data_IF_114270800933
#
_entry.id   IF_114270800933
#
_cell.length_a   1.000
_cell.length_b   1.000
_cell.length_c   1.000
_cell.angle_alpha   90.00
_cell.angle_beta   90.00
_cell.angle_gamma   90.00
#
_symmetry.space_group_name_H-M   'P 1'
#
loop_
_entity.id
_entity.type
_entity.pdbx_description
1 polymer ?
#
# COMPACT_ATOMS: atom_id res chain seq x y z
N UNK A 1 -40.85 -15.59 -7.70
CA UNK A 1 -40.98 -14.71 -8.17
C UNK A 1 -39.33 -13.81 -8.50
N UNK A 2 -39.48 -13.23 -9.91
CA UNK A 2 -38.27 -13.11 -10.37
C UNK A 2 -38.35 -11.50 -10.43
N UNK A 3 -37.86 -10.37 -9.08
CA UNK A 3 -37.78 -9.13 -9.20
C UNK A 3 -36.59 -8.82 -10.85
N UNK A 4 -37.58 -8.66 -11.38
CA UNK A 4 -36.52 -7.81 -12.51
C UNK A 4 -36.13 -6.16 -12.19
N UNK A 5 -35.11 -6.21 -11.74
CA UNK A 5 -34.65 -5.17 -11.29
C UNK A 5 -34.44 -3.91 -12.75
N UNK A 6 -35.02 -3.45 -12.66
CA UNK A 6 -34.63 -1.78 -14.11
C UNK A 6 -33.14 -1.41 -14.50
N UNK A 7 -32.86 -1.92 -15.17
CA UNK A 7 -31.43 -1.97 -15.70
C UNK A 7 -31.80 -0.06 -15.39
N UNK A 8 -30.77 0.97 -14.17
CA UNK A 8 -30.62 2.21 -14.47
C UNK A 8 -29.79 2.28 -15.68
N UNK A 9 -30.19 3.26 -16.19
CA UNK A 9 -29.93 4.17 -17.85
C UNK A 9 -27.90 4.26 -17.32
N UNK A 10 -27.45 3.99 -18.08
CA UNK A 10 -26.27 4.58 -17.55
C UNK A 10 -26.07 6.02 -17.92
N UNK A 11 -25.69 6.43 -16.34
CA UNK A 11 -25.72 7.78 -16.76
C UNK A 11 -24.32 7.95 -17.20
N UNK A 12 -24.52 8.94 -18.71
CA UNK A 12 -23.67 9.51 -19.26
C UNK A 12 -22.82 10.66 -18.66
N UNK A 13 -22.20 10.97 -17.26
CA UNK A 13 -21.49 11.79 -16.49
C UNK A 13 -20.90 12.56 -17.64
N UNK A 14 -21.05 13.46 -18.37
CA UNK A 14 -20.32 14.87 -18.92
C UNK A 14 -19.41 14.59 -18.11
N UNK A 15 -18.17 14.23 -18.36
CA UNK A 15 -16.85 14.80 -17.44
C UNK A 15 -17.02 16.64 -17.45
N UNK A 16 -17.79 17.10 -16.55
CA UNK A 16 -17.44 18.42 -15.97
C UNK A 16 -15.97 18.77 -16.61
N UNK A 17 -15.53 19.34 -16.99
CA UNK A 17 -14.50 20.07 -17.86
C UNK A 17 -12.61 20.02 -16.95
N UNK A 18 -13.15 19.35 -15.56
CA UNK A 18 -11.98 18.91 -14.93
C UNK A 18 -11.59 17.47 -14.30
N UNK A 19 -10.33 17.10 -14.54
CA UNK A 19 -10.27 15.87 -14.13
C UNK A 19 -10.47 14.79 -13.12
N UNK A 20 -10.83 13.81 -13.07
CA UNK A 20 -11.43 13.26 -12.05
C UNK A 20 -9.96 12.78 -11.18
N UNK A 21 -10.02 13.34 -9.30
CA UNK A 21 -8.28 13.18 -8.92
C UNK A 21 -8.82 12.00 -7.93
N UNK A 22 -7.99 11.32 -8.22
CA UNK A 22 -7.99 9.94 -7.31
C UNK A 22 -6.99 9.74 -6.34
N UNK A 23 -6.66 9.57 -4.52
CA UNK A 23 -5.48 9.74 -4.34
C UNK A 23 -5.50 7.92 -3.65
N UNK A 24 -4.32 7.05 -3.69
CA UNK A 24 -4.61 6.10 -3.12
C UNK A 24 -3.26 5.98 -1.79
N UNK A 25 -3.59 5.33 -1.01
CA UNK A 25 -2.39 5.65 0.40
C UNK A 25 -2.72 4.19 0.72
N UNK A 26 -1.93 3.31 0.69
CA UNK A 26 -1.32 1.72 1.40
C UNK A 26 -0.93 1.71 2.71
N UNK A 27 -0.55 0.69 3.12
CA UNK A 27 0.50 -0.04 4.08
C UNK A 27 0.29 0.92 5.37
N UNK A 28 -0.68 1.64 6.26
CA UNK A 28 -0.48 2.39 6.91
C UNK A 28 -0.44 1.93 8.16
N UNK A 29 -0.57 0.89 8.58
CA UNK A 29 -0.25 0.51 9.96
C UNK A 29 -0.21 1.27 10.96
N UNK A 30 -1.34 1.52 10.78
CA UNK A 30 -1.84 2.61 12.06
C UNK A 30 -2.40 1.98 13.20
N UNK A 31 -1.76 2.55 14.41
CA UNK A 31 -1.68 2.25 16.06
C UNK A 31 -1.99 3.49 16.68
N UNK A 32 -3.64 3.24 17.22
CA UNK A 32 -4.05 4.57 17.97
C UNK A 32 -3.18 4.72 19.27
N UNK A 33 -3.23 5.55 20.03
CA UNK A 33 -2.53 6.09 20.93
C UNK A 33 -3.02 5.42 22.40
N UNK A 34 -4.24 5.09 22.35
CA UNK A 34 -4.97 4.23 23.20
C UNK A 34 -4.07 2.96 23.72
N UNK A 35 -3.64 2.19 22.87
CA UNK A 35 -3.26 0.84 22.60
C UNK A 35 -1.37 1.29 23.09
N UNK A 36 -0.88 2.33 22.86
CA UNK A 36 0.32 2.48 23.40
C UNK A 36 0.54 3.89 24.08
N UNK A 37 1.69 3.82 25.14
CA UNK A 37 2.46 4.83 25.94
C UNK A 37 3.78 5.30 25.39
N UNK A 38 3.93 5.00 24.05
CA UNK A 38 5.58 5.10 23.81
C UNK A 38 6.43 4.42 24.86
N UNK A 39 5.93 3.18 25.78
CA UNK A 39 7.37 2.86 26.53
C UNK A 39 8.26 1.98 25.99
N UNK A 40 8.87 1.18 26.96
CA UNK A 40 10.28 0.03 26.47
C UNK A 40 9.61 -0.44 25.28
N UNK A 41 8.18 -1.46 25.73
CA UNK A 41 8.03 -2.35 25.02
C UNK A 41 7.58 -2.25 24.07
N UNK A 42 6.71 -1.03 23.60
CA UNK A 42 6.17 -0.38 22.29
C UNK A 42 7.71 -0.25 21.62
N UNK A 43 8.12 0.83 21.97
CA UNK A 43 9.67 0.96 21.40
C UNK A 43 10.68 -0.02 20.86
N UNK A 44 10.65 -1.25 21.26
CA UNK A 44 11.51 -2.50 21.16
C UNK A 44 10.60 -2.87 19.83
N UNK A 45 9.16 -3.10 19.98
CA UNK A 45 8.44 -3.41 19.22
C UNK A 45 8.09 -2.60 17.46
N UNK A 46 8.18 -1.44 17.53
CA UNK A 46 8.51 -0.42 16.44
C UNK A 46 10.12 -0.31 15.77
N UNK A 47 10.94 -0.71 16.96
CA UNK A 47 12.27 -1.37 15.96
C UNK A 47 12.69 -2.45 15.40
N UNK A 48 11.42 -3.37 15.88
CA UNK A 48 11.58 -4.19 15.20
C UNK A 48 10.37 -4.49 14.18
N UNK A 49 10.22 -3.61 13.57
CA UNK A 49 8.74 -3.35 12.61
C UNK A 49 9.29 -2.55 11.44
N UNK A 50 10.62 -3.13 10.79
CA UNK A 50 11.47 -3.15 9.34
C UNK A 50 11.13 -1.57 8.64
N UNK A 51 11.55 -0.42 9.88
CA UNK A 51 11.63 0.95 9.77
C UNK A 51 10.21 1.48 9.41
N UNK A 52 9.21 0.72 9.66
CA UNK A 52 7.47 1.76 9.86
C UNK A 52 7.83 2.52 11.17
N UNK A 53 7.37 3.90 10.52
CA UNK A 53 7.41 5.14 11.34
C UNK A 53 6.67 4.84 13.19
N UNK A 54 5.72 3.83 13.51
CA UNK A 54 5.00 3.67 14.25
C UNK A 54 4.98 4.81 15.53
N UNK A 55 6.50 5.08 15.86
CA UNK A 55 6.15 5.95 17.05
C UNK A 55 5.37 7.49 17.01
N UNK A 56 5.40 7.60 15.09
CA UNK A 56 4.78 8.89 14.92
C UNK A 56 3.57 8.25 14.50
N UNK A 57 2.53 7.55 14.55
CA UNK A 57 2.16 7.00 13.94
C UNK A 57 0.67 7.53 13.65
N UNK A 58 -0.13 8.32 14.79
CA UNK A 58 -1.26 9.05 15.18
C UNK A 58 -1.28 10.28 14.28
N UNK A 59 0.22 10.97 14.49
CA UNK A 59 1.04 12.09 13.69
C UNK A 59 0.67 12.37 12.65
N UNK A 60 1.07 10.69 11.67
CA UNK A 60 1.59 10.61 10.86
C UNK A 60 0.00 10.65 9.88
N UNK A 61 -1.00 9.76 10.36
CA UNK A 61 -2.28 9.95 9.81
C UNK A 61 -2.77 11.12 9.59
N UNK A 62 -2.61 11.85 11.09
CA UNK A 62 -3.15 13.51 10.95
C UNK A 62 -3.06 14.00 10.43
N UNK A 63 -1.64 14.41 10.11
CA UNK A 63 -1.18 14.85 8.68
C UNK A 63 -1.80 14.37 7.42
N UNK A 64 -1.91 13.47 7.31
CA UNK A 64 -2.31 12.77 5.97
C UNK A 64 -3.69 12.73 5.76
N UNK A 65 -4.37 13.03 7.23
CA UNK A 65 -6.05 13.57 6.70
C UNK A 65 -6.08 15.11 6.53
N UNK A 66 -5.53 15.68 7.38
CA UNK A 66 -4.78 16.84 7.10
C UNK A 66 -4.86 17.60 5.61
N UNK A 67 -4.19 16.84 4.95
CA UNK A 67 -3.29 17.02 3.63
C UNK A 67 -4.79 16.54 2.68
N UNK A 68 -5.56 15.42 2.59
CA UNK A 68 -6.21 15.49 1.96
C UNK A 68 -7.75 15.84 2.18
N UNK A 69 -8.03 16.96 3.05
CA UNK A 69 -9.03 17.75 3.74
C UNK A 69 -8.66 18.83 3.19
N UNK A 70 -6.91 19.38 2.83
CA UNK A 70 -6.51 20.35 2.28
C UNK A 70 -7.06 20.06 0.18
N UNK A 71 -6.87 19.11 -0.29
CA UNK A 71 -6.81 18.34 -1.26
C UNK A 71 -7.63 17.96 -1.85
N UNK A 72 -8.58 18.06 -1.12
CA UNK A 72 -9.84 17.24 -1.77
C UNK A 72 -10.26 16.73 -2.94
N UNK A 73 -9.49 15.38 -2.90
CA UNK A 73 -9.77 14.53 -3.72
C UNK A 73 -11.17 14.35 -4.05
N UNK A 74 -11.47 13.26 -4.99
CA UNK A 74 -12.78 13.22 -5.30
C UNK A 74 -13.19 11.58 -4.65
N UNK A 75 -12.01 11.05 -4.86
CA UNK A 75 -12.07 9.36 -4.63
C UNK A 75 -10.73 9.70 -3.78
N UNK A 76 -10.32 8.71 -2.37
CA UNK A 76 -9.41 7.86 -1.60
C UNK A 76 -9.65 6.67 -1.90
N UNK A 77 -8.77 5.95 -2.06
CA UNK A 77 -8.43 3.97 -2.10
C UNK A 77 -7.52 4.42 -0.79
N UNK A 78 -8.24 2.99 0.09
CA UNK A 78 -6.94 2.74 1.39
C UNK A 78 -6.84 1.20 1.02
N UNK A 79 -5.82 1.03 -0.03
CA UNK A 79 -5.72 -0.50 -0.31
C UNK A 79 -4.92 -1.53 0.99
N UNK A 80 -5.20 -1.59 1.66
CA UNK A 80 -5.18 -2.31 2.70
C UNK A 80 -4.00 -2.12 4.16
N UNK A 81 -3.88 -3.45 4.96
CA UNK A 81 -3.21 -2.79 6.12
C UNK A 81 -3.36 -1.54 7.02
N UNK A 82 -4.64 -1.31 7.05
CA UNK A 82 -5.13 0.04 7.53
C UNK A 82 -4.69 -0.13 9.05
N UNK A 83 -4.51 -1.34 9.90
CA UNK A 83 -3.89 -1.19 10.97
C UNK A 83 -2.74 -1.48 11.28
N UNK A 84 -1.99 -1.64 12.34
CA UNK A 84 -0.55 -2.22 13.04
C UNK A 84 -1.11 -3.67 12.54
N UNK A 85 -1.93 -4.54 13.83
CA UNK A 85 -1.79 -5.80 13.51
C UNK A 85 -3.26 -6.18 13.98
N UNK A 86 -4.33 -5.36 13.39
CA UNK A 86 -5.69 -5.95 13.31
C UNK A 86 -6.18 -5.33 14.54
N UNK A 87 -5.97 -4.61 15.16
CA UNK A 87 -6.44 -4.04 16.61
C UNK A 87 -7.95 -3.21 16.27
N UNK A 88 -8.75 -3.56 16.98
CA UNK A 88 -10.30 -3.15 17.04
C UNK A 88 -10.20 -2.00 17.43
N UNK A 89 -9.70 -1.35 18.27
CA UNK A 89 -9.60 0.73 18.80
C UNK A 89 -8.44 1.24 18.00
N UNK A 90 -7.52 0.81 17.07
CA UNK A 90 -7.08 1.58 15.87
C UNK A 90 -7.72 1.59 14.65
N UNK A 91 -8.66 0.11 14.25
CA UNK A 91 -9.81 0.18 13.10
C UNK A 91 -10.61 1.50 13.63
N UNK A 92 -11.27 1.65 15.01
CA UNK A 92 -12.16 2.48 15.15
C UNK A 92 -11.87 3.53 14.86
N UNK A 93 -10.78 4.46 15.51
CA UNK A 93 -10.13 5.49 15.68
C UNK A 93 -9.78 5.73 14.25
N UNK A 94 -9.20 5.16 13.42
CA UNK A 94 -9.04 5.28 12.19
C UNK A 94 -10.50 5.49 11.08
N UNK A 95 -11.25 4.76 11.36
CA UNK A 95 -12.97 5.30 10.34
C UNK A 95 -13.32 6.42 11.82
N UNK A 96 -13.03 7.05 12.25
CA UNK A 96 -13.27 8.02 12.60
C UNK A 96 -12.90 9.11 11.94
N UNK A 97 -11.61 9.24 11.81
CA UNK A 97 -10.58 10.20 11.08
C UNK A 97 -11.09 10.14 9.67
N UNK A 98 -11.39 9.31 8.64
CA UNK A 98 -12.05 8.72 7.52
C UNK A 98 -13.44 9.62 7.44
N UNK A 99 -14.09 9.09 8.46
CA UNK A 99 -15.48 10.21 8.49
C UNK A 99 -15.43 11.66 8.14
N UNK A 100 -14.29 12.58 8.90
CA UNK A 100 -14.01 13.90 8.69
C UNK A 100 -13.71 13.96 6.98
N UNK A 101 -13.02 13.50 6.19
CA UNK A 101 -12.84 13.28 5.11
C UNK A 101 -14.39 13.09 4.05
N UNK A 102 -15.14 11.85 4.32
CA UNK A 102 -16.07 12.09 3.70
C UNK A 102 -17.44 12.69 3.97
N UNK A 103 -17.14 13.64 5.44
CA UNK A 103 -18.27 14.84 5.02
C UNK A 103 -17.61 15.93 4.84
N UNK A 104 -16.31 16.40 4.72
CA UNK A 104 -15.87 17.38 3.94
C UNK A 104 -16.12 17.08 2.15
N UNK A 105 -16.58 15.76 1.76
CA UNK A 105 -16.96 15.69 0.22
C UNK A 105 -15.85 14.66 -0.54
N UNK A 106 -15.00 13.98 0.18
CA UNK A 106 -14.43 12.69 -0.61
C UNK A 106 -14.89 11.70 -0.34
N UNK A 107 -14.82 10.78 -1.61
CA UNK A 107 -15.56 9.62 -1.74
C UNK A 107 -14.29 8.76 -0.96
N UNK A 108 -14.90 7.79 0.25
CA UNK A 108 -13.55 6.98 0.87
C UNK A 108 -13.73 5.89 0.28
N UNK A 109 -12.96 4.77 -0.41
CA UNK A 109 -13.17 3.24 -0.31
C UNK A 109 -11.77 2.51 0.54
N UNK A 110 -12.32 1.55 0.82
CA UNK A 110 -11.47 0.72 1.82
C UNK A 110 -11.53 -1.17 1.30
N UNK A 111 -9.92 -1.28 1.59
CA UNK A 111 -10.26 -2.96 1.79
C UNK A 111 -9.59 -3.64 2.22
N UNK A 112 -9.48 -4.75 3.23
CA UNK A 112 -8.54 -4.80 4.38
C UNK A 112 -7.11 -5.54 3.30
N UNK A 113 -6.13 -5.35 4.64
CA UNK A 113 -4.62 -6.09 4.30
C UNK A 113 -4.78 -7.37 4.92
N UNK A 114 -3.43 -7.87 4.66
CA UNK A 114 -2.98 -9.19 5.58
C UNK A 114 -2.84 -8.68 7.32
N UNK A 115 -2.84 -7.74 7.52
CA UNK A 115 -2.52 -6.88 8.98
C UNK A 115 -4.22 -6.59 9.89
N UNK A 116 -5.11 -6.83 8.99
CA UNK A 116 -5.98 -6.19 9.35
C UNK A 116 -7.30 -7.30 9.92
N UNK A 117 -7.34 -8.61 9.56
CA UNK A 117 -8.77 -9.07 10.17
C UNK A 117 -8.54 -10.22 11.04
N UNK A 118 -8.73 -10.24 12.00
CA UNK A 118 -8.59 -11.63 12.63
C UNK A 118 -7.18 -11.66 13.36
N UNK A 119 -6.42 -11.04 13.26
CA UNK A 119 -4.59 -11.24 13.29
C UNK A 119 -4.32 -11.16 15.21
N UNK A 120 -3.58 -12.64 14.69
CA UNK A 120 -3.25 -12.91 16.61
C UNK A 120 -2.31 -12.34 16.90
N UNK A 121 -1.87 -11.20 16.43
CA UNK A 121 -0.53 -10.60 16.95
C UNK A 121 -0.91 -9.03 17.58
N UNK A 122 -2.61 -8.89 17.31
CA UNK A 122 -3.58 -7.25 18.03
C UNK A 122 -2.73 -7.15 19.47
N UNK A 123 -1.75 -6.06 19.52
CA UNK A 123 -1.63 -5.91 20.76
C UNK A 123 -1.77 -4.45 21.16
N UNK A 124 -1.36 -4.29 22.72
CA UNK A 124 -0.99 -2.93 23.69
C UNK A 124 -0.28 -2.86 24.35
N UNK A 125 0.51 -1.90 24.53
CA UNK A 125 1.73 -1.56 25.36
C UNK A 125 1.29 -0.84 26.59
N UNK A 126 2.06 -0.90 27.31
CA UNK A 126 2.38 -0.29 28.70
C UNK A 126 3.65 -0.35 29.28
N UNK A 127 4.47 0.67 29.60
CA UNK A 127 6.14 0.58 30.02
C UNK A 127 6.59 -0.63 29.06
N UNK A 128 6.72 -1.48 29.70
CA UNK A 128 7.38 -3.00 29.16
C UNK A 128 6.85 -4.06 29.48
N UNK A 129 5.34 -3.92 29.20
CA UNK A 129 4.51 -4.66 29.02
C UNK A 129 3.82 -4.84 27.80
N UNK A 130 3.73 -6.39 27.04
CA UNK A 130 2.74 -6.36 26.02
C UNK A 130 1.79 -7.02 26.10
N UNK A 131 0.22 -6.47 26.05
CA UNK A 131 -0.80 -7.34 26.39
C UNK A 131 -1.80 -7.66 25.24
N UNK A 132 -2.58 -9.03 25.17
CA UNK A 132 -3.18 -8.98 23.79
C UNK A 132 -4.24 -7.93 23.31
N UNK A 133 -4.09 -7.28 22.38
CA UNK A 133 -5.39 -6.60 22.29
C UNK A 133 -6.69 -7.15 21.35
N UNK A 134 -7.81 -6.87 21.49
CA UNK A 134 -8.87 -7.51 20.47
C UNK A 134 -8.41 -7.06 19.08
N UNK A 135 -8.91 -8.06 18.25
CA UNK A 135 -8.81 -7.85 16.84
C UNK A 135 -9.93 -7.89 16.25
N UNK A 136 -9.97 -6.98 15.37
CA UNK A 136 -11.35 -6.67 14.62
C UNK A 136 -11.76 -8.19 13.81
N UNK A 137 -12.99 -8.88 13.54
CA UNK A 137 -13.78 -9.87 12.57
C UNK A 137 -13.71 -9.18 11.08
N UNK A 138 -13.77 -9.84 9.98
CA UNK A 138 -14.33 -9.83 8.47
C UNK A 138 -15.55 -9.00 8.68
N UNK A 139 -16.48 -9.47 9.42
CA UNK A 139 -18.34 -8.93 10.00
C UNK A 139 -17.96 -7.64 10.69
N UNK A 140 -17.17 -7.49 11.31
CA UNK A 140 -16.99 -5.93 12.10
C UNK A 140 -16.77 -5.05 11.18
N UNK A 141 -15.25 -5.07 10.44
CA UNK A 141 -14.43 -4.93 9.14
C UNK A 141 -15.53 -4.10 8.71
N UNK A 142 -16.24 -4.77 8.00
CA UNK A 142 -17.41 -4.49 6.94
C UNK A 142 -18.56 -3.56 7.49
N UNK A 143 -18.98 -3.94 8.78
CA UNK A 143 -20.26 -2.81 9.65
C UNK A 143 -19.38 -1.60 9.98
N UNK A 144 -17.73 -1.68 10.61
CA UNK A 144 -17.07 -0.37 10.63
C UNK A 144 -17.25 0.48 9.19
N UNK A 145 -16.55 -0.31 8.46
CA UNK A 145 -16.01 0.59 7.33
C UNK A 145 -17.08 0.47 6.34
N UNK A 146 -18.36 0.37 6.32
CA UNK A 146 -19.75 0.10 5.78
C UNK A 146 -19.89 1.39 5.10
N UNK A 147 -19.58 3.12 5.73
CA UNK A 147 -19.75 4.48 5.33
C UNK A 147 -19.19 4.29 4.09
N UNK A 148 -17.74 3.36 4.00
CA UNK A 148 -16.12 3.78 3.39
C UNK A 148 -16.18 2.74 2.29
N UNK A 149 -17.27 2.48 1.05
CA UNK A 149 -17.48 1.86 -0.07
C UNK A 149 -18.32 0.99 -0.12
N UNK A 150 -19.04 -0.04 0.73
CA UNK A 150 -19.50 -0.90 1.38
C UNK A 150 -21.31 -0.66 1.37
N UNK A 151 -21.66 0.56 1.72
CA UNK A 151 -22.99 0.63 1.84
C UNK A 151 -23.62 1.53 0.05
N UNK A 152 -22.39 1.70 -0.45
CA UNK A 152 -22.38 2.79 -1.78
C UNK A 152 -21.80 1.50 -2.76
N UNK A 153 -21.90 0.19 -2.52
CA UNK A 153 -21.32 -0.69 -3.69
C UNK A 153 -22.34 -0.86 -4.33
N UNK A 154 -22.53 -1.23 -6.00
CA UNK A 154 -22.73 -1.64 -6.58
C UNK A 154 -23.47 -2.96 -6.70
N UNK A 155 -22.45 -3.64 -6.42
CA UNK A 155 -22.74 -5.20 -6.17
C UNK A 155 -21.27 -5.73 -5.29
N UNK A 156 -21.30 -6.94 -4.85
CA UNK A 156 -20.62 -7.46 -3.50
C UNK A 156 -20.09 -8.74 -4.00
N UNK A 157 -18.86 -9.52 -3.97
CA UNK A 157 -18.67 -10.63 -4.05
C UNK A 157 -19.44 -11.51 -2.99
N UNK A 158 -19.98 -12.46 -3.03
CA UNK A 158 -20.71 -13.61 -2.32
C UNK A 158 -19.96 -14.08 -0.83
N UNK A 159 -18.74 -14.21 -0.75
CA UNK A 159 -17.78 -15.00 0.36
C UNK A 159 -16.07 -13.71 0.86
N UNK A 160 -16.15 -12.97 -0.16
CA UNK A 160 -15.24 -12.08 0.36
C UNK A 160 -15.65 -10.27 0.75
N UNK A 161 -14.90 -9.27 1.37
CA UNK A 161 -14.95 -8.21 1.27
C UNK A 161 -15.03 -7.52 0.32
N UNK A 162 -14.95 -8.09 -1.00
CA UNK A 162 -14.65 -7.74 -2.50
C UNK A 162 -16.00 -6.72 -3.01
N UNK A 163 -15.75 -5.42 -3.50
CA UNK A 163 -16.83 -4.80 -3.84
C UNK A 163 -16.48 -4.43 -4.95
N UNK A 164 -17.87 -3.84 -6.17
CA UNK A 164 -17.56 -2.69 -7.33
C UNK A 164 -18.22 -1.50 -6.70
N UNK A 165 -17.75 -0.92 -6.78
CA UNK A 165 -18.35 0.99 -7.17
C UNK A 165 -18.55 1.68 -7.88
N UNK A 166 -19.25 2.79 -8.54
CA UNK A 166 -18.89 3.54 -9.41
C UNK A 166 -18.59 5.16 -9.07
N UNK A 167 -18.17 5.76 -10.02
CA UNK A 167 -17.35 7.29 -10.01
C UNK A 167 -16.83 7.73 -10.72
N UNK A 168 -18.81 8.65 -11.03
CA UNK A 168 -18.00 9.41 -12.42
C UNK A 168 -17.81 9.22 -13.86
N UNK A 169 -18.02 7.96 -13.46
CA UNK A 169 -18.38 7.06 -15.55
C UNK A 169 -16.94 5.66 -14.95
N UNK A 170 -16.68 5.59 -13.85
CA UNK A 170 -15.28 4.80 -13.72
C UNK A 170 -15.63 4.24 -13.21
N UNK A 171 -15.46 3.13 -12.99
CA UNK A 171 -15.58 1.68 -12.02
C UNK A 171 -14.76 1.04 -10.97
N UNK A 172 -14.59 1.28 -10.18
CA UNK A 172 -13.83 0.80 -9.22
C UNK A 172 -13.98 -0.88 -8.76
N UNK A 173 -13.03 -1.82 -8.64
CA UNK A 173 -13.12 -2.88 -8.86
C UNK A 173 -12.30 -2.97 -7.50
N UNK A 174 -13.03 -3.13 -6.13
CA UNK A 174 -12.27 -3.42 -4.90
C UNK A 174 -12.07 -4.89 -4.45
N UNK A 175 -10.69 -5.69 -4.81
CA UNK A 175 -10.73 -6.86 -4.48
C UNK A 175 -10.11 -7.89 -3.15
N UNK A 176 -10.74 -7.97 -2.50
CA UNK A 176 -9.98 -8.61 -0.87
C UNK A 176 -9.69 -9.88 -1.32
N UNK A 177 -8.28 -9.85 -1.07
CA UNK A 177 -6.86 -10.94 -1.53
C UNK A 177 -6.84 -12.12 -0.06
N UNK A 178 -7.17 -11.34 0.96
CA UNK A 178 -6.73 -11.47 2.53
C UNK A 178 -8.36 -12.06 3.58
N UNK A 179 -9.20 -12.17 3.47
CA UNK A 179 -9.94 -12.66 4.15
C UNK A 179 -10.33 -13.56 4.48
N UNK A 180 -10.32 -14.83 3.48
CA UNK A 180 -10.50 -16.11 3.40
C UNK A 180 -9.41 -17.03 2.88
N UNK A 181 -8.36 -16.52 2.79
CA UNK A 181 -7.18 -16.98 2.62
C UNK A 181 -6.10 -16.00 2.13
N UNK A 182 -4.81 -15.80 2.52
CA UNK A 182 -4.13 -14.59 2.45
C UNK A 182 -3.30 -15.13 1.02
N UNK A 183 -2.99 -13.68 -0.27
CA UNK A 183 -2.84 -13.59 -0.72
C UNK A 183 -3.68 -14.67 -2.23
N UNK A 184 -4.80 -14.97 -1.86
CA UNK A 184 -6.10 -15.56 -2.91
C UNK A 184 -7.18 -14.85 -3.25
N UNK A 185 -7.12 -14.96 -4.13
CA UNK A 185 -8.85 -14.79 -4.59
C UNK A 185 -9.72 -16.04 -4.95
N UNK A 186 -10.85 -16.27 -4.31
CA UNK A 186 -11.82 -17.60 -4.35
C UNK A 186 -12.14 -17.93 -5.76
N UNK A 187 -12.41 -19.07 -6.05
CA UNK A 187 -13.13 -18.95 -6.81
C UNK A 187 -14.63 -18.63 -7.35
N UNK A 188 -15.16 -18.29 -6.60
CA UNK A 188 -16.56 -17.53 -6.39
C UNK A 188 -16.34 -15.93 -6.58
N UNK A 189 -15.29 -15.60 -5.90
CA UNK A 189 -15.09 -14.11 -5.88
C UNK A 189 -14.56 -13.86 -7.32
N UNK A 190 -13.70 -14.95 -8.17
CA UNK A 190 -13.08 -15.15 -9.49
C UNK A 190 -13.97 -14.78 -10.41
N UNK A 191 -15.15 -15.54 -10.39
CA UNK A 191 -16.54 -15.56 -11.22
C UNK A 191 -17.41 -14.47 -11.30
N UNK A 192 -17.07 -13.75 -9.73
CA UNK A 192 -17.91 -12.55 -9.98
C UNK A 192 -17.17 -11.28 -10.62
N UNK A 193 -16.29 -11.47 -9.95
CA UNK A 193 -15.46 -10.37 -11.12
C UNK A 193 -15.48 -10.34 -12.30
N UNK A 194 -15.29 -11.74 -12.63
CA UNK A 194 -15.45 -11.65 -14.12
C UNK A 194 -16.80 -11.26 -14.81
N UNK A 195 -17.87 -11.70 -14.35
CA UNK A 195 -19.34 -10.85 -14.72
C UNK A 195 -19.29 -9.24 -14.18
N UNK A 196 -18.34 -8.87 -13.51
CA UNK A 196 -18.38 -7.48 -12.89
C UNK A 196 -17.51 -6.70 -14.12
N UNK A 197 -16.76 -6.92 -14.81
CA UNK A 197 -16.10 -6.94 -15.82
C UNK A 197 -16.32 -6.75 -17.04
N UNK A 198 -17.12 -8.34 -17.27
CA UNK A 198 -17.88 -8.18 -18.62
C UNK A 198 -19.24 -6.86 -18.63
N UNK A 199 -19.72 -6.90 -17.54
CA UNK A 199 -21.09 -5.81 -17.25
C UNK A 199 -20.00 -4.28 -17.49
N UNK A 200 -18.83 -4.11 -17.27
CA UNK A 200 -18.29 -2.85 -17.23
C UNK A 200 -17.97 -2.59 -18.92
N UNK A 201 -17.59 -3.70 -19.49
CA UNK A 201 -17.24 -3.56 -20.88
C UNK A 201 -18.22 -3.98 -21.88
N UNK A 202 -19.67 -4.30 -21.57
CA UNK A 202 -20.72 -3.98 -22.88
C UNK A 202 -21.33 -2.46 -22.35
N UNK A 203 -20.79 -2.13 -21.00
CA UNK A 203 -21.49 -0.68 -20.38
C UNK A 203 -20.67 0.55 -21.14
N UNK A 204 -19.55 -0.32 -21.26
CA UNK A 204 -18.12 0.56 -22.06
C UNK A 204 -17.59 1.63 -20.91
N UNK A 205 -17.34 1.53 -19.54
CA UNK A 205 -16.92 2.20 -18.40
C UNK A 205 -15.33 1.70 -18.53
N UNK A 206 -14.26 2.38 -17.95
CA UNK A 206 -13.23 1.91 -17.93
C UNK A 206 -13.27 1.50 -16.34
N UNK A 207 -12.69 0.17 -16.11
CA UNK A 207 -12.16 0.00 -14.48
C UNK A 207 -11.05 -0.10 -14.13
N UNK A 208 -10.55 0.40 -13.02
CA UNK A 208 -9.44 0.56 -12.21
C UNK A 208 -9.67 -0.71 -11.05
N UNK A 209 -9.05 -1.92 -11.05
CA UNK A 209 -9.22 -2.19 -10.51
C UNK A 209 -8.24 -2.50 -8.69
N UNK A 210 -8.18 -2.77 -7.77
CA UNK A 210 -7.51 -2.74 -6.41
C UNK A 210 -7.32 -3.48 -5.68
N UNK A 211 -6.28 -4.19 -5.23
CA UNK A 211 -6.08 -5.24 -4.88
C UNK A 211 -4.68 -4.81 -3.34
N UNK A 212 -5.21 -5.59 -2.27
CA UNK A 212 -3.56 -5.06 -1.44
C UNK A 212 -2.73 -6.14 -1.68
N UNK A 213 -2.80 -7.37 -1.64
CA UNK A 213 -1.69 -8.10 -2.41
C UNK A 213 -1.22 -7.57 -3.80
N UNK A 214 0.05 -7.90 -4.47
CA UNK A 214 0.51 -7.61 -5.66
C UNK A 214 -0.17 -9.00 -6.58
N UNK A 215 -0.08 -8.49 -7.55
CA UNK A 215 -1.13 -9.21 -8.81
C UNK A 215 -0.02 -10.10 -9.64
N UNK A 216 1.36 -9.09 -9.71
CA UNK A 216 2.23 -9.63 -10.45
C UNK A 216 4.04 -9.64 -9.71
N UNK A 217 4.18 -10.66 -9.84
CA UNK A 217 5.90 -10.31 -8.85
C UNK A 217 7.17 -8.94 -9.43
N UNK A 218 6.73 -7.72 -8.74
CA UNK A 218 7.44 -6.58 -8.37
C UNK A 218 9.28 -7.13 -8.11
N UNK A 219 9.51 -8.37 -7.33
CA UNK A 219 10.67 -8.71 -7.13
C UNK A 219 10.26 -10.03 -7.54
N UNK A 220 11.78 -10.70 -8.06
CA UNK A 220 11.77 -12.00 -8.03
C UNK A 220 11.92 -12.44 -7.24
N UNK A 221 12.65 -12.49 -5.81
CA UNK A 221 12.48 -13.04 -4.66
C UNK A 221 11.71 -13.11 -4.11
N UNK A 222 10.60 -12.24 -4.34
CA UNK A 222 9.14 -11.81 -3.07
C UNK A 222 7.54 -12.11 -4.31
N UNK A 223 7.86 -13.65 -4.75
CA UNK A 223 6.56 -14.53 -5.20
C UNK A 223 5.79 -14.80 -4.52
N UNK A 224 6.02 -15.63 -3.61
CA UNK A 224 5.26 -16.73 -2.68
C UNK A 224 4.44 -15.82 -1.03
N UNK A 225 3.74 -15.79 -1.19
CA UNK A 225 2.82 -14.95 0.13
C UNK A 225 3.17 -13.63 -0.08
N UNK A 226 3.58 -12.57 -1.63
CA UNK A 226 3.77 -11.79 -1.87
C UNK A 226 2.75 -11.12 -3.09
N UNK A 227 2.81 -12.38 -3.81
CA UNK A 227 1.97 -12.43 -5.09
C UNK A 227 0.39 -12.95 -5.06
N UNK A 228 -0.75 -12.71 -5.41
CA UNK A 228 -2.00 -13.25 -5.42
C UNK A 228 -1.80 -14.77 -6.26
N UNK A 229 -2.35 -15.60 -5.43
CA UNK A 229 -1.62 -17.44 -6.09
C UNK A 229 -2.61 -17.27 -7.53
N UNK A 230 -2.43 -17.57 -8.43
CA UNK A 230 -3.42 -18.01 -9.34
C UNK A 230 -3.56 -16.53 -9.91
N UNK A 231 -3.21 -15.86 -9.89
CA UNK A 231 -3.03 -14.30 -10.71
C UNK A 231 -3.30 -14.32 -11.69
N UNK A 232 -2.20 -15.02 -12.46
CA UNK A 232 -2.36 -15.51 -14.23
C UNK A 232 -4.09 -15.25 -14.30
N UNK A 233 -4.63 -16.25 -14.14
CA UNK A 233 -6.38 -15.88 -14.47
C UNK A 233 -6.65 -15.05 -14.00
N UNK A 234 -6.31 -13.74 -13.05
CA UNK A 234 -6.92 -12.53 -12.81
C UNK A 234 -6.41 -11.17 -14.03
N UNK A 235 -5.29 -12.09 -14.60
CA UNK A 235 -4.39 -10.54 -15.37
C UNK A 235 -5.32 -11.51 -16.27
N UNK A 236 -5.42 -12.38 -16.77
CA UNK A 236 -5.96 -12.74 -18.27
C UNK A 236 -7.34 -11.95 -18.36
N UNK A 237 -8.43 -11.96 -17.45
CA UNK A 237 -9.70 -11.23 -17.14
C UNK A 237 -9.40 -9.60 -17.39
N UNK A 238 -8.41 -9.06 -16.44
CA UNK A 238 -8.05 -7.92 -16.52
C UNK A 238 -7.59 -7.53 -18.09
N UNK A 239 -7.01 -7.93 -18.56
CA UNK A 239 -6.52 -8.08 -20.18
C UNK A 239 -7.80 -8.25 -21.42
N UNK A 240 -8.49 -8.95 -21.02
CA UNK A 240 -9.81 -9.52 -21.77
C UNK A 240 -10.51 -8.07 -21.94
N UNK A 241 -10.73 -7.68 -20.70
CA UNK A 241 -11.70 -6.58 -20.29
C UNK A 241 -11.53 -5.49 -20.32
N UNK A 242 -10.20 -5.04 -20.67
CA UNK A 242 -9.88 -3.62 -20.27
C UNK A 242 -9.30 -2.93 -19.38
N UNK A 243 -9.45 -3.51 -18.34
CA UNK A 243 -8.42 -2.51 -16.67
C UNK A 243 -7.58 -1.99 -17.24
N UNK A 244 -7.80 -0.83 -17.14
CA UNK A 244 -6.37 0.09 -17.25
C UNK A 244 -5.41 -0.03 -15.96
N UNK A 245 -5.63 -0.03 -15.02
CA UNK A 245 -4.78 -1.07 -14.02
C UNK A 245 -4.95 -1.40 -12.82
N UNK A 246 -4.12 -2.23 -11.92
CA UNK A 246 -4.60 -2.78 -10.84
C UNK A 246 -3.58 -1.81 -9.92
N UNK A 247 -4.24 -1.46 -8.85
CA UNK A 247 -3.44 -0.24 -7.81
C UNK A 247 -3.14 -1.47 -6.59
N UNK A 248 -1.99 -1.27 -5.76
CA UNK A 248 -1.89 -2.42 -4.65
C UNK A 248 -0.76 -2.07 -4.15
N UNK A 249 -0.23 -2.55 -2.80
CA UNK A 249 0.75 -2.46 -1.49
C UNK A 249 1.45 -3.36 -1.59
N UNK A 250 1.04 -4.02 0.18
CA UNK A 250 1.71 -5.45 0.54
C UNK A 250 3.32 -5.27 0.62
N UNK A 251 3.96 -5.22 -0.58
CA UNK A 251 5.38 -4.60 -0.85
C UNK A 251 6.29 -3.66 0.17
N UNK A 252 5.29 -2.40 0.21
CA UNK A 252 5.82 -1.51 0.45
C UNK A 252 6.91 -0.82 -0.02
N UNK A 253 6.86 -1.46 -1.53
CA UNK A 253 8.03 -0.83 -2.65
C UNK A 253 7.17 0.10 -3.38
N UNK A 254 7.36 1.13 -4.06
CA UNK A 254 6.57 1.78 -4.89
C UNK A 254 7.45 1.61 -6.03
N UNK A 255 6.32 0.78 -6.77
CA UNK A 255 7.02 0.45 -8.51
C UNK A 255 5.94 -0.12 -8.94
N UNK A 256 5.99 0.50 -10.45
CA UNK A 256 5.36 0.12 -12.03
C UNK A 256 6.05 -0.80 -12.50
N UNK A 257 4.83 -1.84 -12.80
CA UNK A 257 5.25 -2.78 -13.97
C UNK A 257 3.79 -3.06 -14.22
N UNK A 258 4.30 -3.17 -15.82
CA UNK A 258 3.38 -3.18 -16.83
C UNK A 258 3.75 -4.87 -17.89
N UNK A 259 2.80 -5.53 -18.08
CA UNK A 259 2.96 -6.72 -18.97
C UNK A 259 1.74 -6.62 -19.83
N UNK A 260 0.74 -7.22 -19.68
CA UNK A 260 -0.75 -7.57 -19.99
C UNK A 260 -1.88 -6.20 -19.36
N UNK A 261 -1.27 -6.31 -18.72
CA UNK A 261 -2.35 -4.91 -17.75
C UNK A 261 -0.70 -4.41 -16.96
N UNK A 262 -1.03 -2.69 -16.64
CA UNK A 262 -0.07 -2.09 -15.78
C UNK A 262 -0.43 -2.29 -13.97
N UNK A 263 0.28 -2.45 -13.15
CA UNK A 263 0.31 -2.90 -12.00
C UNK A 263 0.91 -1.52 -11.21
N UNK A 264 0.59 -1.04 -10.59
CA UNK A 264 0.69 0.50 -9.61
C UNK A 264 0.99 -0.38 -8.09
N UNK A 265 2.22 -0.90 -7.58
CA UNK A 265 2.42 -0.88 -6.03
C UNK A 265 2.97 0.69 -5.55
N UNK A 266 1.71 1.02 -4.87
CA UNK A 266 2.50 2.16 -3.83
C UNK A 266 2.83 1.82 -2.84
N UNK A 267 4.36 2.79 -2.25
CA UNK A 267 4.64 2.22 -1.06
C UNK A 267 4.42 2.33 0.32
N UNK A 268 4.32 2.27 1.24
CA UNK A 268 4.04 2.13 2.62
C UNK A 268 3.95 3.87 2.88
N UNK A 269 2.71 4.03 3.38
CA UNK A 269 2.90 5.18 4.32
C UNK A 269 3.08 5.39 5.59
N UNK A 270 3.46 4.71 6.26
CA UNK A 270 4.40 4.38 7.55
C UNK A 270 5.71 4.09 7.28
N UNK A 271 6.38 3.82 5.56
CA UNK A 271 7.35 3.78 5.71
C UNK A 271 8.09 5.10 5.14
N UNK A 272 10.07 5.21 5.21
CA UNK A 272 9.76 6.47 4.60
C UNK A 272 10.29 6.21 3.29
N UNK A 273 10.15 7.10 2.04
CA UNK A 273 9.71 8.37 2.29
C UNK A 273 8.32 8.65 2.37
N UNK A 274 6.98 8.11 3.10
CA UNK A 274 6.18 8.24 3.73
C UNK A 274 5.10 8.83 2.58
N UNK A 275 4.97 7.89 1.37
CA UNK A 275 4.74 8.38 0.08
C UNK A 275 3.03 8.03 -0.47
N UNK A 276 2.21 8.25 -0.76
CA UNK A 276 0.92 8.02 -1.54
C UNK A 276 0.78 7.95 -2.92
N UNK A 277 0.04 7.54 -3.60
CA UNK A 277 -0.32 7.55 -5.54
C UNK A 277 -0.99 8.68 -5.47
N UNK A 278 -0.96 9.77 -6.75
CA UNK A 278 -2.09 10.54 -6.70
C UNK A 278 -2.75 10.05 -8.39
N UNK A 279 -3.73 9.99 -8.92
CA UNK A 279 -4.04 10.00 -9.74
C UNK A 279 -5.28 10.32 -10.79
N UNK A 280 -5.05 10.86 -11.70
CA UNK A 280 -6.31 11.96 -12.41
C UNK A 280 -6.06 11.27 -13.72
N UNK A 281 -7.67 11.56 -14.21
CA UNK A 281 -8.63 11.03 -15.23
C UNK A 281 -9.12 11.80 -16.00
N UNK A 282 -8.88 12.03 -17.46
CA UNK A 282 -9.18 13.00 -18.02
C UNK A 282 -10.61 12.41 -18.96
N UNK A 283 -11.21 11.46 -19.09
CA UNK A 283 -11.87 10.56 -19.94
C UNK A 283 -10.85 9.84 -20.97
N UNK A 284 -10.28 9.60 -21.10
CA UNK A 284 -9.29 9.24 -21.96
C UNK A 284 -7.36 9.06 -21.19
N UNK A 285 -7.31 9.68 -20.76
CA UNK A 285 -6.11 9.19 -20.08
C UNK A 285 -5.91 8.97 -18.86
N UNK A 286 -5.44 8.45 -18.07
CA UNK A 286 -5.04 7.90 -16.51
C UNK A 286 -3.51 8.26 -16.34
N UNK A 287 -3.23 9.69 -15.48
CA UNK A 287 -1.97 9.96 -15.08
C UNK A 287 -2.18 9.63 -13.58
N UNK A 288 -0.44 8.58 -13.21
CA UNK A 288 -0.55 8.33 -12.18
C UNK A 288 1.02 8.95 -11.84
N UNK A 289 1.57 9.83 -10.19
CA UNK A 289 2.10 10.28 -9.57
C UNK A 289 2.33 9.84 -8.06
N UNK A 290 3.65 9.30 -7.59
CA UNK A 290 3.54 8.92 -6.44
C UNK A 290 3.79 10.41 -5.57
N UNK A 291 3.50 10.85 -4.49
CA UNK A 291 3.77 12.05 -3.62
C UNK A 291 4.04 11.92 -2.40
N UNK A 292 5.48 12.67 -1.90
CA UNK A 292 5.46 12.03 -0.40
C UNK A 292 4.87 13.20 0.54
N UNK A 293 4.30 12.60 1.80
CA UNK A 293 3.44 13.29 2.61
C UNK A 293 4.16 14.49 3.29
N UNK A 294 3.86 15.57 3.23
CA UNK A 294 4.71 16.68 4.35
C UNK A 294 4.34 17.03 5.50
N UNK A 295 4.77 15.78 6.79
CA UNK A 295 3.80 15.87 8.13
C UNK A 295 4.88 17.35 8.78
N UNK A 296 5.88 17.50 8.15
CA UNK A 296 6.69 18.78 8.89
C UNK A 296 5.98 20.19 8.66
N UNK A 297 5.53 20.33 7.20
CA UNK A 297 4.55 21.35 7.18
C UNK A 297 2.76 21.54 7.76
N UNK A 298 2.50 19.93 8.04
CA UNK A 298 1.35 20.11 8.69
C UNK A 298 2.12 19.98 10.43
N UNK A 299 3.29 20.23 10.87
CA UNK A 299 3.22 19.69 12.38
C UNK A 299 3.76 21.20 12.98
N UNK A 300 4.39 22.03 11.77
CA UNK A 300 4.53 23.65 11.82
C UNK A 300 3.28 24.28 12.25
N UNK A 301 2.29 24.02 11.23
CA UNK A 301 0.88 24.37 11.15
C UNK A 301 0.18 24.01 12.20
N UNK A 302 0.19 22.97 13.25
CA UNK A 302 -0.54 22.91 14.41
C UNK A 302 0.64 22.80 15.47
N UNK A 303 1.32 23.74 15.48
CA UNK A 303 2.91 24.43 16.38
C UNK A 303 2.89 23.35 17.11
N UNK A 304 3.39 21.66 16.40
CA UNK A 304 4.36 20.93 17.28
C UNK A 304 5.62 21.57 17.63
N UNK A 305 6.25 21.24 18.74
CA UNK A 305 7.40 21.75 19.04
C UNK A 305 8.73 20.52 18.84
N UNK A 306 8.05 19.40 18.64
CA UNK A 306 8.93 18.02 18.81
C UNK A 306 9.89 18.13 17.46
N UNK A 307 11.23 18.07 17.51
CA UNK A 307 11.73 17.84 16.31
C UNK A 307 12.18 17.45 15.52
N UNK A 308 11.60 15.85 15.66
CA UNK A 308 11.35 14.87 14.48
C UNK A 308 9.92 15.01 13.82
N UNK A 309 9.48 15.63 14.49
CA UNK A 309 8.01 16.20 13.39
C UNK A 309 8.05 17.56 12.65
N UNK A 310 8.95 18.56 13.11
CA UNK A 310 9.77 19.82 12.67
C UNK A 310 10.29 19.47 11.23
N UNK A 311 11.34 18.19 11.37
CA UNK A 311 12.21 17.26 10.31
C UNK A 311 11.56 16.18 10.01
N UNK A 312 10.88 15.90 9.48
CA UNK A 312 10.31 14.18 9.55
C UNK A 312 10.52 13.36 8.59
N UNK A 313 10.49 13.87 7.32
CA UNK A 313 11.27 13.23 5.98
C UNK A 313 12.22 12.98 6.49
N UNK A 314 13.63 13.89 6.91
CA UNK A 314 15.10 13.50 7.53
C UNK A 314 14.91 12.32 9.05
N UNK A 315 14.04 12.63 9.49
CA UNK A 315 14.10 11.40 10.97
C UNK A 315 13.65 10.11 10.49
N UNK A 316 12.65 9.76 9.25
CA UNK A 316 12.23 8.97 8.94
C UNK A 316 12.93 8.10 8.10
N UNK A 317 13.83 9.00 7.30
CA UNK A 317 14.69 8.27 6.18
C UNK A 317 16.06 7.95 7.31
N UNK A 318 16.09 8.63 8.16
CA UNK A 318 17.43 7.82 9.15
C UNK A 318 17.02 6.80 10.65
N UNK A 319 15.62 6.48 10.37
CA UNK A 319 14.71 6.11 11.01
C UNK A 319 15.14 4.13 10.18
N UNK A 320 14.61 4.53 8.77
CA UNK A 320 14.66 3.08 7.98
C UNK A 320 16.05 2.74 7.74
N UNK A 321 17.33 3.67 7.41
CA UNK A 321 18.36 2.95 7.05
C UNK A 321 19.10 2.54 8.73
N UNK A 322 18.67 3.33 9.81
CA UNK A 322 19.38 2.41 11.01
C UNK A 322 18.67 1.36 10.80
N UNK A 323 17.35 1.01 10.90
CA UNK A 323 16.10 -0.07 10.85
C UNK A 323 17.37 -1.68 9.97
N UNK A 324 17.40 -1.13 8.54
CA UNK A 324 18.20 -1.93 7.61
C UNK A 324 19.90 -1.88 8.07
N UNK A 325 20.33 -1.49 8.26
CA UNK A 325 21.93 -1.20 8.96
C UNK A 325 21.86 -2.44 10.13
N UNK A 326 20.96 -2.62 11.07
CA UNK A 326 20.74 -3.08 12.33
C UNK A 326 20.50 -4.84 11.50
N UNK A 327 19.56 -4.80 10.67
CA UNK A 327 19.05 -6.04 10.22
C UNK A 327 20.02 -6.77 9.37
N UNK A 328 21.02 -5.96 8.51
CA UNK A 328 21.78 -6.70 7.97
C UNK A 328 22.89 -6.98 8.92
N UNK A 329 23.37 -6.11 9.92
CA UNK A 329 24.24 -6.89 11.33
C UNK A 329 23.56 -8.25 11.76
N UNK A 330 22.47 -8.25 11.67
CA UNK A 330 22.27 -9.66 12.12
C UNK A 330 22.18 -10.88 11.73
N UNK A 331 22.45 -10.84 10.35
CA UNK A 331 22.07 -11.46 8.92
C UNK A 331 23.76 -11.56 8.99
N UNK A 332 24.75 -11.09 8.87
CA UNK A 332 25.99 -11.07 8.32
C UNK A 332 26.47 -11.95 9.71
N UNK A 333 25.71 -11.74 11.00
CA UNK A 333 26.48 -12.27 12.37
C UNK A 333 26.16 -13.54 12.14
N UNK A 334 25.11 -14.10 12.00
CA UNK A 334 24.98 -15.42 11.54
C UNK A 334 25.41 -16.58 10.64
N UNK A 335 26.23 -15.86 9.92
CA UNK A 335 26.85 -16.40 8.62
C UNK A 335 28.30 -17.42 9.04
N UNK A 336 28.89 -18.56 8.86
CA UNK A 336 29.47 -19.37 9.48
C UNK A 336 31.13 -18.56 9.06
N UNK A 337 30.86 -17.45 8.03
CA UNK A 337 32.35 -16.71 8.22
C UNK A 337 31.81 -15.66 8.04
N UNK A 338 32.39 -14.70 9.22
CA UNK A 338 32.09 -13.70 9.43
C UNK A 338 33.39 -12.38 8.56
N UNK A 339 32.15 -11.34 8.45
CA UNK A 339 33.27 -10.52 7.58
C UNK A 339 34.15 -9.60 8.83
N UNK A 340 34.91 -8.99 8.51
CA UNK A 340 35.79 -8.10 9.23
C UNK A 340 34.64 -6.98 9.79
N UNK A 341 34.41 -6.16 10.78
CA UNK A 341 34.47 -5.42 11.60
C UNK A 341 34.02 -4.06 10.64
N UNK A 342 35.11 -3.60 9.87
CA UNK A 342 35.02 -2.65 8.80
C UNK A 342 34.19 -3.28 7.23
N UNK A 343 34.13 -4.44 7.05
CA UNK A 343 33.87 -4.75 6.21
C UNK A 343 31.96 -5.22 6.81
N UNK A 344 31.89 -5.06 7.23
CA UNK A 344 30.39 -5.34 8.22
C UNK A 344 29.71 -3.57 8.19
N UNK A 345 30.67 -3.17 8.48
CA UNK A 345 29.92 -1.36 8.16
C UNK A 345 29.50 -1.48 6.96
N UNK A 346 30.69 -1.37 5.97
CA UNK A 346 30.59 -1.21 4.32
C UNK A 346 29.29 -1.75 4.01
N UNK A 347 29.52 -3.35 4.16
CA UNK A 347 28.20 -3.69 3.72
C UNK A 347 26.83 -3.54 4.07
N UNK A 348 26.54 -3.22 5.62
CA UNK A 348 25.63 -2.67 6.25
C UNK A 348 24.85 -1.46 5.75
N UNK A 349 26.13 -0.20 5.32
CA UNK A 349 25.96 1.05 4.97
C UNK A 349 25.24 0.97 3.60
N UNK A 350 25.77 0.10 2.35
CA UNK A 350 25.76 -0.58 1.09
C UNK A 350 24.33 -0.80 1.21
N UNK A 351 23.48 -1.84 1.87
CA UNK A 351 22.67 -2.06 1.91
C UNK A 351 21.50 -1.24 2.58
N UNK A 352 22.02 -0.73 3.40
CA UNK A 352 20.58 0.41 3.57
C UNK A 352 19.96 1.32 2.91
N UNK A 353 21.46 1.77 1.85
CA UNK A 353 21.24 3.15 1.01
C UNK A 353 20.67 2.00 -0.22
N UNK A 354 21.00 1.10 -1.21
CA UNK A 354 20.25 0.34 -1.89
C UNK A 354 18.86 0.01 -1.76
N UNK A 355 18.57 -0.42 -0.64
CA UNK A 355 17.56 -0.96 0.08
C UNK A 355 16.39 0.13 0.23
N UNK A 356 17.00 1.42 1.01
CA UNK A 356 15.69 2.64 0.55
C UNK A 356 15.50 3.55 -0.20
N UNK A 357 16.60 3.12 -1.60
CA UNK A 357 16.29 4.20 -2.76
C UNK A 357 15.17 2.90 -3.69
N UNK A 358 15.83 1.59 -3.70
CA UNK A 358 14.55 0.71 -3.95
C UNK A 358 13.01 0.41 -3.65
N UNK A 359 12.83 0.82 -1.81
CA UNK A 359 11.77 0.72 -1.49
C UNK A 359 11.18 1.97 -2.06
N UNK A 360 11.70 3.23 -2.45
CA UNK A 360 11.58 4.29 -2.19
C UNK A 360 10.84 4.55 -3.85
N UNK A 361 11.68 4.08 -4.80
CA UNK A 361 11.10 3.80 -6.63
C UNK A 361 12.10 4.58 -7.07
N UNK A 362 13.04 5.31 -6.13
CA UNK A 362 14.19 5.83 -6.61
C UNK A 362 15.32 5.65 -7.34
N UNK A 363 15.60 5.77 -8.18
CA UNK A 363 17.16 5.63 -8.78
C UNK A 363 18.45 5.25 -7.81
N UNK A 364 18.82 4.01 -8.57
CA UNK A 364 20.00 2.87 -7.53
C UNK A 364 20.84 3.36 -7.38
N UNK A 365 21.66 3.95 -6.17
CA UNK A 365 23.01 4.56 -6.25
C UNK A 365 24.16 3.98 -6.57
N UNK A 366 24.11 3.40 -7.57
CA UNK A 366 25.26 2.23 -7.76
C UNK A 366 26.56 3.00 -8.12
N UNK A 367 26.84 4.26 -9.06
CA UNK A 367 27.78 4.63 -8.69
C UNK A 367 28.63 4.87 -6.81
N UNK A 368 27.80 5.46 -6.65
CA UNK A 368 28.20 5.85 -5.05
C UNK A 368 28.44 4.65 -4.21
N UNK A 369 27.99 3.91 -4.65
CA UNK A 369 27.43 2.94 -3.57
C UNK A 369 28.62 1.34 -4.13
N UNK A 370 29.37 2.22 -5.62
CA UNK A 370 30.25 0.56 -6.40
C UNK A 370 30.87 -0.15 -5.41
N UNK A 371 31.77 0.17 -4.56
CA UNK A 371 32.96 -0.16 -3.84
C UNK A 371 32.14 -1.36 -3.03
N UNK A 372 31.19 -0.85 -2.40
CA UNK A 372 30.34 -1.63 -0.99
C UNK A 372 29.49 -3.03 -1.87
N UNK A 373 29.00 -2.28 -3.14
CA UNK A 373 28.12 -3.84 -4.70
C UNK A 373 29.12 -4.61 -4.35
N UNK A 374 30.32 -4.36 -4.91
CA UNK A 374 31.79 -5.19 -4.92
C UNK A 374 31.84 -6.05 -4.20
N UNK A 375 31.81 -5.24 -3.34
CA UNK A 375 32.06 -6.02 -2.01
C UNK A 375 31.41 -7.00 -1.61
N UNK A 376 29.49 -6.96 -1.87
CA UNK A 376 28.34 -7.80 -1.27
C UNK A 376 28.80 -8.97 -2.18
N UNK A 377 29.10 -8.93 -3.80
CA UNK A 377 29.37 -9.51 -4.91
C UNK A 377 30.20 -10.62 -4.60
N UNK A 378 31.17 -10.03 -3.63
CA UNK A 378 32.69 -10.82 -3.45
C UNK A 378 32.20 -12.07 -2.03
N UNK A 379 30.76 -11.89 -1.19
CA UNK A 379 30.44 -12.60 -0.02
C UNK A 379 29.88 -13.81 -0.66
N UNK A 380 30.23 -14.74 0.25
CA UNK A 380 29.67 -16.33 -0.20
C UNK A 380 28.19 -15.35 -0.26
N UNK A 381 27.45 -16.73 -0.76
CA UNK A 381 26.11 -16.84 -1.25
C UNK A 381 24.85 -16.64 -0.19
N UNK A 382 24.17 -15.96 -0.11
CA UNK A 382 23.57 -15.35 1.26
C UNK A 382 21.63 -14.83 0.56
N UNK A 383 21.00 -14.99 1.31
CA UNK A 383 19.61 -14.39 1.13
C UNK A 383 19.75 -13.20 0.46
N UNK A 384 21.08 -12.50 1.27
CA UNK A 384 20.92 -11.06 0.90
C UNK A 384 21.63 -10.33 -0.16
N UNK A 385 22.63 -11.12 -0.44
CA UNK A 385 23.30 -11.65 -1.65
C UNK A 385 22.34 -11.53 -2.88
N UNK A 386 21.82 -12.67 -2.71
CA UNK A 386 20.43 -13.08 -3.98
C UNK A 386 19.62 -11.54 -3.88
N UNK A 387 18.90 -11.05 -3.11
CA UNK A 387 18.30 -9.72 -2.78
C UNK A 387 18.86 -8.77 -3.80
N UNK A 388 19.89 -8.60 -3.10
CA UNK A 388 20.97 -7.47 -3.61
C UNK A 388 21.12 -7.50 -5.44
N UNK A 389 20.95 -8.91 -5.78
CA UNK A 389 21.57 -9.05 -7.40
C UNK A 389 19.77 -8.54 -8.10
N UNK A 390 18.95 -8.75 -7.33
CA UNK A 390 17.52 -8.51 -7.71
C UNK A 390 17.44 -7.01 -7.69
N UNK A 391 17.78 -6.24 -6.88
CA UNK A 391 17.81 -5.14 -7.13
C UNK A 391 19.18 -4.22 -8.03
N UNK A 392 19.77 -5.20 -8.52
CA UNK A 392 20.70 -4.38 -9.31
C UNK A 392 20.22 -4.74 -10.71
N UNK A 393 19.75 -5.88 -10.60
CA UNK A 393 18.93 -6.31 -12.40
C UNK A 393 17.37 -5.54 -12.41
N UNK A 394 16.91 -5.24 -11.56
CA UNK A 394 15.80 -3.94 -11.54
C UNK A 394 16.52 -2.51 -11.92
N UNK A 395 17.68 -1.90 -11.34
CA UNK A 395 18.15 -1.22 -11.85
C UNK A 395 19.27 -0.78 -13.39
N UNK A 396 19.34 -2.25 -14.10
CA UNK A 396 19.67 -1.97 -15.17
C UNK A 396 18.30 -1.55 -16.07
N UNK A 397 17.36 -1.85 -15.47
CA UNK A 397 15.65 -1.63 -16.79
C UNK A 397 15.80 -0.28 -16.41
N UNK A 398 16.33 0.91 -15.79
CA UNK A 398 16.49 2.50 -16.07
C UNK A 398 14.75 2.69 -15.77
N UNK A 399 14.04 1.62 -15.42
CA UNK A 399 12.20 2.61 -15.40
C UNK A 399 12.16 3.34 -14.50
N UNK A 400 11.11 4.45 -14.68
CA UNK A 400 10.66 5.29 -13.90
C UNK A 400 9.18 4.62 -12.93
N UNK A 401 9.70 4.62 -11.66
CA UNK A 401 8.35 4.42 -10.69
C UNK A 401 7.69 5.14 -10.32
N UNK A 402 7.98 6.60 -10.05
CA UNK A 402 7.26 7.46 -10.07
C UNK A 402 6.05 8.06 -10.65
N UNK A 403 6.11 7.83 -12.06
CA UNK A 403 4.79 8.34 -12.84
C UNK A 403 4.61 7.74 -14.35
N UNK A 404 3.45 7.08 -14.28
CA UNK A 404 2.89 6.70 -15.70
C UNK A 404 1.65 6.87 -15.99
N UNK A 405 1.53 7.11 -17.36
CA UNK A 405 0.54 7.58 -18.19
C UNK A 405 0.01 6.61 -18.55
N UNK A 406 -1.23 6.22 -18.72
CA UNK A 406 -2.19 4.79 -19.88
C UNK A 406 -3.27 5.44 -20.08
N UNK A 407 -3.07 5.00 -21.58
CA UNK A 407 -3.96 5.77 -22.09
C UNK A 407 -5.23 4.51 -22.20
N UNK A 408 -6.65 4.72 -22.16
CA UNK A 408 -8.22 3.88 -22.21
C UNK A 408 -7.73 2.92 -23.65
N UNK A 409 -7.52 1.78 -23.66
CA UNK A 409 -7.57 1.05 -24.87
C UNK A 409 -9.49 1.12 -25.92
N UNK A 410 -9.51 1.26 -26.18
CA UNK A 410 -10.85 0.98 -27.18
C UNK A 410 -11.31 -0.78 -27.46
N UNK A 411 -11.96 -0.64 -26.45
CA UNK A 411 -12.27 -2.07 -26.05
C UNK A 411 -12.59 -2.91 -27.56
N UNK A 412 -12.31 -3.97 -27.89
CA UNK A 412 -12.85 -3.78 -29.42
C UNK A 412 -14.99 -4.39 -29.54
#
# INVERSE_FOLDING_TARGET
>A
MWFSRKKAKPVQVAFDKKPLTIVQATDMHYITRKLTDNGEAFRKTADAADGKVLLYSEELMDAFCAEMAQKKPQLLILSGDLSFNGEYESHKALAAKLAGLKEAGTKVLVIPGNHDIDYAGAASFSGKEIKKARSISAQEFRKLYAPFGYNDAGDCAPDTLSYLTDLGGFRILMLDTTTVSMCRVTDRTLTWAEKMLQEAAEDRVPVLAVSHQNLMAHNAMFAKGFRIEGGEKLLSLYEKYGVLANLSGHMHLQHIRTDKVTEIATSALSLSPNQYGELSWNGKVLTYRNCPLDVSSWAEKMHWMEPNLQMFSVYAKNYALKGAVRQTGIQLGQQAKRPSAEEEKVLAKTFSELNYAYFAGNRIPLKEQKDGIDLWLSQPESFMKAYIRTILADAEAGRDYHSCELERKDTP
#
